data_IF_265723638090
#
_entry.id   IF_265723638090
#
_cell.length_a   1.000
_cell.length_b   1.000
_cell.length_c   1.000
_cell.angle_alpha   90.00
_cell.angle_beta   90.00
_cell.angle_gamma   90.00
#
_symmetry.space_group_name_H-M   'P 1'
#
loop_
_entity.id
_entity.type
_entity.pdbx_description
1 polymer ?
#
# COMPACT_ATOMS: atom_id res chain seq x y z
N UNK A 1 29.27 22.27 26.93
CA UNK A 1 28.95 22.09 25.57
C UNK A 1 27.45 22.10 25.52
N UNK A 2 26.86 22.53 24.38
CA UNK A 2 25.63 22.73 23.84
C UNK A 2 25.05 21.58 24.36
N UNK A 3 23.67 20.84 24.53
CA UNK A 3 23.08 19.29 24.39
C UNK A 3 22.77 19.34 22.83
N UNK A 4 23.07 18.11 22.57
CA UNK A 4 22.57 17.79 21.05
C UNK A 4 21.00 17.25 21.21
N UNK A 5 20.55 18.96 20.96
CA UNK A 5 19.12 19.21 20.94
C UNK A 5 17.95 17.59 21.89
N UNK A 6 17.87 18.02 23.61
CA UNK A 6 16.79 17.32 24.08
C UNK A 6 15.99 18.05 23.56
N UNK A 7 15.01 17.04 22.68
CA UNK A 7 13.67 16.75 22.22
C UNK A 7 12.99 16.74 23.17
N UNK A 8 12.61 17.98 24.22
CA UNK A 8 11.50 17.75 25.19
C UNK A 8 10.25 17.65 24.39
N UNK A 9 9.86 16.61 24.92
CA UNK A 9 8.08 16.34 24.49
C UNK A 9 7.61 17.04 25.41
N UNK A 10 6.63 17.53 24.28
CA UNK A 10 4.99 18.24 24.87
C UNK A 10 4.10 18.05 24.24
N UNK A 11 3.01 18.45 24.56
CA UNK A 11 1.68 17.82 24.14
C UNK A 11 1.26 18.08 22.31
N UNK A 12 1.92 19.22 21.77
CA UNK A 12 2.24 19.60 20.27
C UNK A 12 3.14 18.52 19.77
N UNK A 13 4.08 17.90 20.55
CA UNK A 13 4.78 16.94 19.87
C UNK A 13 4.47 15.58 19.70
N UNK A 14 3.13 15.11 20.60
CA UNK A 14 2.23 13.97 20.88
C UNK A 14 1.44 13.83 19.52
N UNK A 15 0.93 14.92 19.92
CA UNK A 15 -0.35 15.69 18.36
C UNK A 15 0.38 15.51 17.28
N UNK A 16 1.41 15.85 16.86
CA UNK A 16 2.07 16.07 15.32
C UNK A 16 2.90 14.46 14.84
N UNK A 17 3.09 13.67 16.20
CA UNK A 17 3.29 12.13 16.13
C UNK A 17 2.21 11.37 15.30
N UNK A 18 0.98 11.54 16.50
CA UNK A 18 0.03 11.08 15.93
C UNK A 18 -0.56 11.77 14.48
N UNK A 19 -0.38 12.82 14.04
CA UNK A 19 -0.62 13.12 12.83
C UNK A 19 0.13 12.58 11.60
N UNK A 20 1.16 12.19 11.77
CA UNK A 20 2.23 11.56 10.98
C UNK A 20 1.88 10.27 11.03
N UNK A 21 1.51 9.19 12.28
CA UNK A 21 1.25 7.93 12.29
C UNK A 21 -0.46 7.86 10.93
N UNK A 22 -1.19 8.71 11.56
CA UNK A 22 -2.42 8.67 10.70
C UNK A 22 -2.40 8.79 9.17
N UNK A 23 -1.47 9.95 8.85
CA UNK A 23 -0.85 10.36 7.27
C UNK A 23 -0.31 8.62 7.27
N UNK A 24 0.35 8.04 7.56
CA UNK A 24 1.38 6.81 7.05
C UNK A 24 0.20 5.64 6.78
N UNK A 25 -0.65 5.30 7.99
CA UNK A 25 -1.68 4.51 7.98
C UNK A 25 -2.42 4.56 6.31
N UNK A 26 -3.01 6.28 6.29
CA UNK A 26 -3.92 6.41 4.87
C UNK A 26 -2.89 5.93 4.00
N UNK A 27 -2.03 6.68 3.69
CA UNK A 27 -1.35 6.13 2.61
C UNK A 27 -1.00 4.46 2.24
N UNK A 28 -0.71 3.63 3.58
CA UNK A 28 -0.40 2.47 3.33
C UNK A 28 -1.81 1.67 2.89
N UNK A 29 -2.96 2.38 3.39
CA UNK A 29 -4.16 1.99 2.83
C UNK A 29 -4.17 1.96 1.60
N UNK A 30 -4.35 3.25 0.38
CA UNK A 30 -4.91 3.68 -0.15
C UNK A 30 -3.36 2.41 -1.54
N UNK A 31 -1.93 2.34 -0.91
CA UNK A 31 -1.15 1.46 -1.86
C UNK A 31 -1.91 -0.23 -1.56
N UNK A 32 -2.58 -0.47 -0.76
CA UNK A 32 -2.79 -1.74 -0.40
C UNK A 32 -4.17 -2.05 -1.25
N UNK A 33 -4.97 -0.86 -1.02
CA UNK A 33 -6.21 -1.05 -2.29
C UNK A 33 -5.90 -0.54 -3.62
N UNK A 34 -4.71 -0.38 -3.98
CA UNK A 34 -4.08 0.04 -5.52
C UNK A 34 -3.38 -1.38 -5.92
N UNK A 35 -2.82 -1.92 -5.26
CA UNK A 35 -2.00 -3.80 -5.44
C UNK A 35 -3.47 -4.07 -5.15
N UNK A 36 -4.43 -4.38 -4.40
CA UNK A 36 -5.20 -5.13 -4.83
C UNK A 36 -6.39 -5.01 -6.00
N UNK A 37 -6.93 -4.04 -6.64
CA UNK A 37 -7.34 -3.50 -7.63
C UNK A 37 -6.19 -3.78 -9.02
N UNK A 38 -4.98 -3.87 -8.96
CA UNK A 38 -4.05 -4.40 -9.98
C UNK A 38 -4.19 -5.51 -10.36
N UNK A 39 -3.93 -6.39 -9.35
CA UNK A 39 -4.39 -8.00 -9.03
C UNK A 39 -5.41 -8.23 -9.58
N UNK A 40 -6.54 -7.85 -8.97
CA UNK A 40 -7.71 -8.13 -9.74
C UNK A 40 -8.43 -7.82 -11.43
N UNK A 41 -7.56 -7.00 -12.03
CA UNK A 41 -7.59 -6.26 -13.42
C UNK A 41 -6.77 -7.40 -13.84
N UNK A 42 -5.59 -7.86 -13.51
CA UNK A 42 -4.88 -8.88 -14.04
C UNK A 42 -5.40 -10.17 -14.16
N UNK A 43 -6.60 -10.72 -12.95
CA UNK A 43 -7.43 -11.60 -13.12
C UNK A 43 -8.36 -11.45 -14.25
N UNK A 44 -8.76 -10.14 -14.65
CA UNK A 44 -9.79 -10.35 -15.52
C UNK A 44 -8.63 -10.20 -17.33
N UNK A 45 -7.92 -9.67 -17.31
CA UNK A 45 -6.64 -10.29 -18.37
C UNK A 45 -6.65 -11.48 -19.10
N UNK A 46 -6.63 -12.08 -17.81
CA UNK A 46 -6.38 -13.59 -18.26
C UNK A 46 -7.74 -13.93 -18.47
N UNK A 47 -8.77 -13.89 -18.12
CA UNK A 47 -10.38 -14.45 -18.09
C UNK A 47 -10.41 -14.02 -19.95
N UNK A 48 -10.36 -12.79 -20.19
CA UNK A 48 -10.37 -12.51 -21.19
C UNK A 48 -9.34 -13.09 -22.17
N UNK A 49 -8.56 -13.17 -22.60
CA UNK A 49 -7.44 -13.67 -22.72
C UNK A 49 -7.98 -15.73 -23.07
N UNK A 50 -8.53 -16.53 -22.15
CA UNK A 50 -9.06 -17.60 -22.21
C UNK A 50 -10.81 -17.26 -22.79
N UNK A 51 -11.02 -16.91 -22.82
CA UNK A 51 -12.75 -16.35 -23.73
C UNK A 51 -12.29 -15.79 -25.54
N UNK A 52 -11.35 -15.05 -25.21
CA UNK A 52 -10.20 -14.95 -27.09
C UNK A 52 -10.22 -16.21 -27.66
N UNK A 53 -9.21 -17.23 -26.89
CA UNK A 53 -8.81 -18.26 -27.30
C UNK A 53 -10.05 -19.24 -27.27
N UNK A 54 -10.84 -19.39 -26.52
CA UNK A 54 -11.67 -20.27 -26.74
C UNK A 54 -12.75 -20.17 -27.44
N UNK A 55 -13.19 -19.09 -27.75
CA UNK A 55 -14.55 -18.21 -29.05
C UNK A 55 -13.08 -18.47 -30.53
N UNK A 56 -12.24 -18.31 -30.25
CA UNK A 56 -11.52 -18.48 -31.75
C UNK A 56 -11.55 -19.53 -32.06
N UNK A 57 -11.20 -20.73 -31.36
CA UNK A 57 -10.85 -22.52 -31.64
C UNK A 57 -12.46 -22.80 -31.65
N UNK A 58 -13.60 -22.17 -31.47
CA UNK A 58 -14.36 -22.24 -31.89
C UNK A 58 -15.27 -22.28 -33.20
N UNK A 59 -14.68 -20.88 -33.51
CA UNK A 59 -14.73 -20.50 -34.91
C UNK A 59 -14.01 -21.23 -35.99
N UNK A 60 -13.24 -21.57 -36.09
CA UNK A 60 -12.17 -22.54 -37.10
C UNK A 60 -10.93 -21.75 -36.78
N UNK A 61 -10.16 -22.95 -38.29
CA UNK A 61 -8.68 -22.34 -38.22
C UNK A 61 -8.14 -20.24 -38.27
N UNK A 62 -8.79 -19.96 -39.24
CA UNK A 62 -8.18 -18.39 -39.63
C UNK A 62 -8.85 -17.37 -38.26
N UNK A 63 -9.89 -18.18 -37.69
CA UNK A 63 -10.33 -17.13 -36.18
C UNK A 63 -9.25 -17.26 -34.67
N UNK A 64 -8.77 -19.11 -34.96
CA UNK A 64 -8.01 -19.62 -33.85
C UNK A 64 -7.08 -18.42 -34.18
N UNK A 65 -6.27 -18.73 -35.40
CA UNK A 65 -5.29 -17.73 -35.32
C UNK A 65 -4.91 -16.19 -35.82
N UNK A 66 -6.07 -15.49 -35.41
CA UNK A 66 -6.50 -14.11 -35.66
C UNK A 66 -6.73 -14.13 -33.50
N UNK A 67 -7.25 -14.84 -33.27
CA UNK A 67 -7.85 -14.67 -31.07
C UNK A 67 -6.66 -15.19 -30.47
N UNK A 68 -5.22 -16.21 -31.36
CA UNK A 68 -3.92 -16.38 -30.57
C UNK A 68 -3.45 -15.10 -30.84
N UNK A 69 -3.60 -13.96 -31.74
CA UNK A 69 -2.77 -12.77 -32.01
C UNK A 69 -3.04 -11.66 -31.05
N UNK A 70 -4.78 -11.81 -30.82
CA UNK A 70 -5.22 -11.08 -29.62
C UNK A 70 -4.97 -11.75 -28.40
N UNK A 71 -5.03 -12.41 -27.82
CA UNK A 71 -4.35 -13.31 -26.95
C UNK A 71 -2.51 -12.89 -26.29
N UNK A 72 -1.78 -12.80 -27.28
CA UNK A 72 -0.64 -12.31 -27.16
C UNK A 72 -0.54 -10.82 -26.68
N UNK A 73 -1.02 -10.01 -27.35
CA UNK A 73 -1.67 -8.59 -26.77
C UNK A 73 -1.90 -8.67 -25.67
N UNK A 74 -3.12 -9.17 -24.85
CA UNK A 74 -3.48 -9.76 -24.42
C UNK A 74 -2.09 -10.13 -22.88
N UNK A 75 -1.80 -10.97 -23.47
CA UNK A 75 -0.58 -11.58 -22.58
C UNK A 75 0.46 -10.37 -22.12
N UNK A 76 1.00 -9.66 -23.48
CA UNK A 76 2.06 -8.33 -22.93
C UNK A 76 1.34 -7.76 -22.21
N UNK A 77 0.31 -7.11 -21.97
CA UNK A 77 -0.47 -6.18 -21.12
C UNK A 77 -0.33 -6.68 -19.37
N UNK A 78 -0.78 -7.78 -19.84
CA UNK A 78 -0.53 -8.79 -18.33
C UNK A 78 0.90 -8.82 -17.98
N UNK A 79 1.87 -9.42 -18.61
CA UNK A 79 3.36 -9.00 -18.03
C UNK A 79 3.80 -7.75 -17.73
N UNK A 80 3.03 -6.31 -18.67
CA UNK A 80 3.38 -5.08 -18.16
C UNK A 80 2.61 -4.45 -16.55
N UNK A 81 1.41 -4.79 -16.47
CA UNK A 81 0.90 -4.89 -15.46
C UNK A 81 1.54 -5.98 -14.69
N UNK A 82 1.76 -7.07 -14.67
CA UNK A 82 2.71 -7.46 -12.94
C UNK A 82 4.08 -6.70 -13.00
N UNK A 83 4.65 -6.18 -13.92
CA UNK A 83 5.78 -5.50 -13.25
C UNK A 83 5.57 -4.43 -12.57
N UNK A 84 4.22 -3.43 -13.06
CA UNK A 84 3.94 -2.47 -12.37
C UNK A 84 3.39 -2.66 -10.76
N UNK A 85 2.51 -4.09 -10.49
CA UNK A 85 2.32 -4.86 -9.49
C UNK A 85 3.34 -4.89 -8.14
N UNK A 86 4.77 -5.49 -9.04
CA UNK A 86 5.95 -5.65 -8.60
C UNK A 86 6.57 -4.19 -7.07
N UNK A 87 6.04 -3.37 -8.47
CA UNK A 87 6.87 -2.12 -7.82
C UNK A 87 5.56 -1.41 -6.82
N UNK A 88 4.39 -1.49 -7.26
CA UNK A 88 3.35 -1.35 -6.06
C UNK A 88 3.66 -1.81 -4.79
N UNK A 89 4.11 -2.90 -4.88
CA UNK A 89 4.34 -4.22 -3.47
C UNK A 89 5.85 -3.44 -3.54
N UNK A 90 6.68 -3.14 -3.51
CA UNK A 90 7.78 -2.74 -3.20
C UNK A 90 7.51 -1.15 -2.33
N UNK A 91 6.64 -0.31 -3.20
CA UNK A 91 6.21 1.05 -2.02
C UNK A 91 5.28 0.55 -0.84
N UNK A 92 4.05 -0.19 -0.92
CA UNK A 92 3.38 -0.92 0.27
C UNK A 92 4.32 -1.34 1.02
N UNK A 93 5.29 -2.04 1.11
CA UNK A 93 5.84 -2.54 1.88
C UNK A 93 6.71 -1.52 2.86
N UNK A 94 7.52 -0.47 2.04
CA UNK A 94 7.88 0.92 2.40
C UNK A 94 6.76 1.83 3.11
N UNK A 95 5.50 1.61 2.85
CA UNK A 95 5.05 2.37 3.62
C UNK A 95 4.39 1.47 4.90
N UNK A 96 4.09 0.50 4.68
CA UNK A 96 4.25 -0.74 5.84
C UNK A 96 5.05 -0.33 7.08
N UNK A 97 6.47 -0.05 6.43
CA UNK A 97 7.66 -0.05 7.38
C UNK A 97 7.36 1.29 7.83
N UNK A 98 7.04 2.47 7.02
CA UNK A 98 6.81 3.51 7.73
C UNK A 98 6.18 3.89 8.94
N UNK A 99 4.71 3.38 8.37
CA UNK A 99 3.67 3.35 9.46
C UNK A 99 3.90 2.62 10.74
N UNK A 100 4.43 1.26 10.92
CA UNK A 100 5.34 0.36 11.71
C UNK A 100 6.09 1.74 12.55
N UNK A 101 6.84 2.10 11.82
CA UNK A 101 8.10 3.36 12.97
C UNK A 101 7.47 4.30 13.46
N UNK A 102 6.43 4.99 12.62
CA UNK A 102 5.59 6.00 13.13
C UNK A 102 4.84 5.28 14.09
N UNK A 103 4.06 4.19 14.11
CA UNK A 103 3.10 3.55 15.55
C UNK A 103 4.20 3.45 16.29
N UNK A 104 5.18 2.63 16.47
CA UNK A 104 6.12 2.75 17.52
C UNK A 104 6.88 3.93 18.28
N UNK A 105 7.18 4.80 17.79
CA UNK A 105 7.54 6.15 18.16
C UNK A 105 6.44 6.73 18.70
N UNK A 106 5.65 7.11 18.31
CA UNK A 106 4.10 7.78 19.04
C UNK A 106 3.92 6.49 20.34
N UNK A 107 3.92 5.27 20.28
CA UNK A 107 3.97 4.27 21.70
C UNK A 107 4.65 4.71 22.61
N UNK A 108 5.94 4.81 22.12
CA UNK A 108 7.03 5.40 23.17
C UNK A 108 6.67 6.88 23.51
N UNK A 109 6.79 7.75 23.08
CA UNK A 109 6.49 8.98 22.83
C UNK A 109 5.29 8.94 24.18
N UNK A 110 3.89 8.62 24.16
CA UNK A 110 2.61 8.10 25.32
C UNK A 110 3.37 7.85 26.32
N UNK A 111 4.08 6.22 26.06
CA UNK A 111 4.90 5.97 27.86
C UNK A 111 5.22 7.11 28.30
N UNK A 112 6.73 7.63 27.52
CA UNK A 112 7.54 8.85 27.92
C UNK A 112 6.66 9.84 28.92
N UNK A 113 5.56 10.16 28.04
CA UNK A 113 4.72 11.39 28.61
C UNK A 113 4.23 10.82 29.74
N UNK A 114 3.66 9.41 29.72
CA UNK A 114 2.91 9.00 31.00
C UNK A 114 3.75 8.95 32.41
N UNK A 115 5.04 8.60 32.15
CA UNK A 115 5.90 8.69 33.25
C UNK A 115 6.85 9.81 33.46
N UNK A 116 7.05 10.78 32.71
CA UNK A 116 6.84 12.28 33.26
C UNK A 116 5.91 13.36 33.76
N UNK A 117 4.45 12.31 33.93
CA UNK A 117 3.26 13.15 34.13
C UNK A 117 2.86 14.19 33.28
N UNK A 118 3.47 14.36 31.85
CA UNK A 118 2.69 14.34 30.99
C UNK A 118 1.12 15.04 30.16
N UNK A 119 0.62 15.54 30.21
CA UNK A 119 -0.78 15.11 29.66
C UNK A 119 -0.74 14.80 28.19
N UNK A 120 -1.16 14.14 27.92
CA UNK A 120 -1.77 13.38 26.58
C UNK A 120 -2.77 13.90 26.41
N UNK A 121 -2.89 14.36 25.13
CA UNK A 121 -3.82 15.05 24.36
C UNK A 121 -4.87 14.20 23.95
N UNK A 122 -6.35 14.48 23.76
CA UNK A 122 -7.76 13.57 23.72
C UNK A 122 -7.45 12.68 21.97
N UNK A 123 -7.76 12.06 21.94
CA UNK A 123 -7.80 11.20 20.61
C UNK A 123 -6.08 10.95 20.11
N UNK A 124 -5.52 10.50 20.89
CA UNK A 124 -3.64 9.85 20.56
C UNK A 124 -3.97 8.60 20.92
N UNK A 125 -4.46 8.81 22.19
CA UNK A 125 -4.51 7.31 23.13
C UNK A 125 -5.49 6.04 22.25
N UNK A 126 -6.55 6.50 21.33
CA UNK A 126 -7.41 5.66 20.58
C UNK A 126 -6.60 5.34 19.22
N UNK A 127 -5.45 6.26 18.90
CA UNK A 127 -4.50 5.39 17.78
C UNK A 127 -3.74 4.43 17.98
N UNK A 128 -3.67 3.97 19.42
CA UNK A 128 -2.86 2.50 19.63
C UNK A 128 -3.62 1.58 20.04
N UNK A 129 -5.17 1.99 19.78
CA UNK A 129 -6.57 0.82 20.04
C UNK A 129 -6.26 -0.07 18.15
#
# INVERSE_FOLDING_TARGET
MPNPAEITLDPARLTALAAIARRSRASLTGLTDAVYDMRERRRDLTRQRDLVLSAGQASGPAAAAEAAERAAALAAQMADLAADVVIREVEQQEASDAYAAARSNLKTAIAHAELVGLQVPAGVKEMMS
#
